data_IF_961866316903
#
_entry.id   IF_961866316903
#
_cell.length_a   1.000
_cell.length_b   1.000
_cell.length_c   1.000
_cell.angle_alpha   90.00
_cell.angle_beta   90.00
_cell.angle_gamma   90.00
#
_symmetry.space_group_name_H-M   'P 1'
#
loop_
_entity.id
_entity.type
_entity.pdbx_description
1 polymer ?
#
# COMPACT_ATOMS: atom_id res chain seq x y z
N UNK A 1 15.13 -0.25 -5.38
CA UNK A 1 13.65 -1.01 -5.40
C UNK A 1 12.98 -0.16 -6.18
N UNK A 2 12.51 1.58 -5.31
CA UNK A 2 11.16 2.01 -5.90
C UNK A 2 11.43 2.64 -7.01
N UNK A 3 12.22 2.49 -7.72
CA UNK A 3 12.45 2.67 -9.43
C UNK A 3 12.21 2.03 -10.35
N UNK A 4 12.52 0.51 -9.77
CA UNK A 4 12.14 -0.38 -10.19
C UNK A 4 10.71 -0.30 -10.03
N UNK A 5 9.72 0.09 -9.35
CA UNK A 5 8.63 -0.02 -9.09
C UNK A 5 8.02 1.14 -10.21
N UNK A 6 8.65 1.83 -10.69
CA UNK A 6 7.96 3.11 -12.07
C UNK A 6 8.60 2.94 -13.10
N UNK A 7 9.28 1.78 -13.39
CA UNK A 7 9.05 1.48 -14.66
C UNK A 7 8.47 0.22 -14.87
N UNK A 8 7.87 -0.58 -13.92
CA UNK A 8 6.79 -1.57 -14.03
C UNK A 8 5.61 -0.34 -14.37
N UNK A 9 5.94 0.76 -13.23
CA UNK A 9 4.43 1.27 -13.85
C UNK A 9 3.91 1.77 -15.25
N UNK A 10 5.10 2.19 -15.60
CA UNK A 10 5.31 2.84 -16.88
C UNK A 10 4.76 1.79 -18.12
N UNK A 11 5.39 0.55 -18.12
CA UNK A 11 5.20 -0.31 -18.67
C UNK A 11 3.66 -0.72 -18.65
N UNK A 12 3.04 -1.16 -17.38
CA UNK A 12 2.12 -1.59 -17.94
C UNK A 12 0.71 -0.26 -18.29
N UNK A 13 1.27 0.48 -17.89
CA UNK A 13 0.34 1.81 -18.60
C UNK A 13 0.23 1.79 -20.04
N UNK A 14 1.69 1.72 -20.45
CA UNK A 14 2.33 1.85 -22.07
C UNK A 14 1.28 0.51 -22.38
N UNK A 15 0.90 -0.56 -22.12
CA UNK A 15 0.36 -1.64 -22.48
C UNK A 15 -1.24 -1.55 -22.08
N UNK A 16 -1.83 -0.69 -21.45
CA UNK A 16 -2.49 -0.66 -21.36
C UNK A 16 -3.35 -1.27 -19.98
N UNK A 17 -2.61 -1.75 -19.30
CA UNK A 17 -2.90 -2.86 -17.99
C UNK A 17 -3.25 -2.35 -16.85
N UNK A 18 -2.42 -0.46 -16.76
CA UNK A 18 -2.66 -0.53 -15.50
C UNK A 18 -4.20 -0.35 -14.39
N UNK A 19 -4.48 -0.78 -13.84
CA UNK A 19 -6.40 -0.65 -13.53
C UNK A 19 -6.10 0.69 -13.00
N UNK A 20 -7.26 1.19 -12.62
CA UNK A 20 -8.01 2.38 -11.40
C UNK A 20 -7.32 2.55 -10.40
N UNK A 21 -7.48 1.07 -9.49
CA UNK A 21 -6.85 1.26 -8.41
C UNK A 21 -5.75 0.21 -8.26
N UNK A 22 -4.28 1.24 -7.42
CA UNK A 22 -3.24 0.77 -7.37
C UNK A 22 -2.78 0.27 -6.43
N UNK A 23 -2.28 -1.17 -5.86
CA UNK A 23 -2.18 -1.62 -4.43
C UNK A 23 -0.23 -1.23 -4.25
N UNK A 24 0.37 -0.25 -3.43
CA UNK A 24 2.02 -0.39 -3.38
C UNK A 24 2.10 -1.38 -1.97
N UNK A 25 2.72 -2.73 -2.14
CA UNK A 25 3.15 -2.94 -1.32
C UNK A 25 4.76 -3.55 -0.74
N UNK A 26 5.75 -2.30 -0.99
CA UNK A 26 6.99 -2.61 -1.67
C UNK A 26 7.65 -2.00 0.18
N UNK A 27 7.17 -2.24 1.56
CA UNK A 27 7.93 -1.35 2.09
C UNK A 27 9.15 -2.55 3.24
N UNK A 28 8.71 -3.31 2.81
CA UNK A 28 9.43 -4.81 2.93
C UNK A 28 10.56 -4.95 2.70
N UNK A 29 10.83 -4.50 1.34
CA UNK A 29 12.41 -4.39 0.63
C UNK A 29 12.81 -3.20 0.91
N UNK A 30 12.68 -2.12 1.66
CA UNK A 30 13.61 -0.92 1.98
C UNK A 30 13.08 0.29 2.35
N UNK A 31 13.51 1.66 2.69
CA UNK A 31 12.87 2.50 2.72
C UNK A 31 13.15 3.24 1.59
N UNK A 32 12.62 4.58 1.27
CA UNK A 32 12.68 5.20 0.02
C UNK A 32 12.54 6.92 0.71
N UNK A 33 13.15 7.41 -0.75
CA UNK A 33 13.49 8.87 -0.37
C UNK A 33 11.36 9.52 -0.80
N UNK A 34 11.35 11.12 -0.48
CA UNK A 34 9.94 11.88 -0.37
C UNK A 34 10.49 11.78 -1.90
N UNK A 35 11.05 12.60 -2.73
CA UNK A 35 11.43 12.51 -3.83
C UNK A 35 10.97 11.27 -4.77
N UNK A 36 11.33 10.21 -4.43
CA UNK A 36 11.37 8.86 -5.22
C UNK A 36 9.55 8.94 -5.22
N UNK A 37 9.12 8.40 -3.55
CA UNK A 37 7.64 8.04 -3.72
C UNK A 37 6.89 9.07 -4.46
N UNK A 38 7.29 10.39 -4.74
CA UNK A 38 6.21 11.70 -5.70
C UNK A 38 6.37 10.81 -7.13
N UNK A 39 7.68 10.80 -7.55
CA UNK A 39 7.77 9.98 -8.66
C UNK A 39 7.10 8.89 -9.07
N UNK A 40 6.98 8.65 -8.25
CA UNK A 40 6.23 6.47 -8.11
C UNK A 40 4.73 7.39 -8.68
N UNK A 41 3.96 7.69 -7.66
CA UNK A 41 2.68 8.54 -7.46
C UNK A 41 2.39 9.38 -9.00
N UNK A 42 3.46 10.16 -8.95
CA UNK A 42 2.72 10.89 -10.76
C UNK A 42 3.12 9.99 -12.13
N UNK A 43 3.90 8.91 -11.65
CA UNK A 43 3.67 7.45 -12.65
C UNK A 43 2.82 7.30 -12.85
N UNK A 44 1.83 6.66 -11.87
CA UNK A 44 0.69 6.01 -11.22
C UNK A 44 -0.49 7.42 -12.55
N UNK A 45 -0.54 8.45 -11.74
CA UNK A 45 -1.39 9.34 -12.19
C UNK A 45 -2.56 9.72 -11.42
N UNK A 46 -2.76 11.16 -11.09
CA UNK A 46 -3.53 11.52 -10.47
C UNK A 46 -5.67 10.84 -10.23
N UNK A 47 -5.65 10.13 -11.32
CA UNK A 47 -6.81 9.54 -11.91
C UNK A 47 -6.96 8.34 -11.73
N UNK A 48 -6.23 7.60 -10.84
CA UNK A 48 -5.99 6.20 -9.87
C UNK A 48 -5.83 6.52 -8.30
N UNK A 49 -6.73 5.70 -8.03
CA UNK A 49 -6.87 5.40 -6.56
C UNK A 49 -5.39 4.52 -6.25
N UNK A 50 -4.96 5.51 -5.35
CA UNK A 50 -3.11 4.53 -4.41
C UNK A 50 -3.61 3.87 -3.81
N UNK A 51 -3.14 2.28 -2.94
CA UNK A 51 -3.41 2.39 -1.46
C UNK A 51 -1.64 1.98 -1.35
N UNK A 52 -1.22 2.37 -0.43
CA UNK A 52 0.23 1.97 -0.08
C UNK A 52 -0.07 1.46 1.45
N UNK A 53 0.43 0.28 1.26
CA UNK A 53 0.54 -0.99 2.45
C UNK A 53 1.82 -0.33 3.43
N UNK A 54 1.21 -0.27 4.80
CA UNK A 54 2.67 0.33 5.82
C UNK A 54 2.76 -1.58 5.75
N UNK A 55 4.87 -1.47 5.81
CA UNK A 55 5.57 -2.47 6.34
C UNK A 55 5.45 -2.56 7.62
N UNK A 56 5.53 -4.13 8.00
CA UNK A 56 6.18 -5.17 9.38
C UNK A 56 6.38 -5.76 8.90
N UNK A 57 7.36 -6.09 10.13
CA UNK A 57 8.37 -7.11 10.38
C UNK A 57 9.63 -6.87 11.49
N UNK A 58 9.18 -8.20 12.13
CA UNK A 58 9.86 -7.96 13.07
C UNK A 58 11.42 -7.49 13.51
N UNK A 59 12.28 -7.89 12.68
CA UNK A 59 13.88 -7.05 12.43
C UNK A 59 13.69 -6.27 11.22
N UNK A 60 12.98 -5.59 10.94
CA UNK A 60 13.02 -4.76 9.77
C UNK A 60 13.21 -2.97 10.51
N UNK A 61 14.84 -2.79 10.33
CA UNK A 61 15.35 -1.97 10.71
C UNK A 61 15.25 -0.37 10.36
N UNK A 62 14.23 -0.31 9.09
CA UNK A 62 13.88 0.49 8.07
C UNK A 62 12.64 0.75 8.45
N UNK A 63 11.36 0.00 9.01
CA UNK A 63 10.28 -0.04 9.08
C UNK A 63 9.46 1.30 8.90
N UNK A 64 10.12 2.23 10.24
CA UNK A 64 9.15 3.55 11.46
C UNK A 64 9.45 4.32 10.23
N UNK A 65 10.90 4.21 9.34
CA UNK A 65 11.03 5.52 7.98
C UNK A 65 10.78 4.93 6.98
N UNK A 66 10.06 3.85 6.46
CA UNK A 66 9.26 3.55 5.28
C UNK A 66 7.59 3.48 5.71
N UNK A 67 7.80 3.33 6.85
CA UNK A 67 5.90 3.92 7.53
C UNK A 67 5.53 5.14 7.46
N UNK A 68 6.58 5.83 7.89
CA UNK A 68 6.35 7.66 7.86
C UNK A 68 6.45 7.97 6.70
N UNK A 69 7.31 7.87 5.75
CA UNK A 69 6.74 7.84 4.43
C UNK A 69 5.40 7.60 4.19
N UNK A 70 5.61 6.59 3.72
CA UNK A 70 4.01 6.05 3.07
C UNK A 70 3.15 6.99 3.52
N UNK A 71 2.79 7.01 4.86
CA UNK A 71 2.15 8.33 5.48
C UNK A 71 2.07 9.59 5.07
N UNK A 72 3.30 9.81 4.96
CA UNK A 72 3.07 10.86 4.39
C UNK A 72 2.84 11.76 3.08
N UNK A 73 2.83 10.72 2.24
CA UNK A 73 2.23 10.57 0.88
C UNK A 73 0.90 10.79 1.07
N UNK A 74 0.31 9.65 2.00
CA UNK A 74 -1.25 9.63 2.17
C UNK A 74 -1.26 11.44 2.16
N UNK A 75 -1.07 11.84 3.14
CA UNK A 75 -1.18 13.20 3.73
C UNK A 75 -1.29 14.20 2.35
N UNK A 76 -0.34 13.92 1.88
CA UNK A 76 -0.03 15.11 0.85
C UNK A 76 -0.40 14.92 -0.51
N UNK A 77 -1.02 13.51 -0.75
CA UNK A 77 -1.75 13.17 -2.00
C UNK A 77 -3.41 13.07 -2.52
N UNK A 78 -4.51 13.67 -2.54
CA UNK A 78 -5.44 12.87 -2.34
C UNK A 78 -6.41 11.68 -2.84
N UNK A 79 -5.25 11.01 -3.50
CA UNK A 79 -5.65 9.81 -4.11
C UNK A 79 -4.71 8.91 -3.53
N UNK A 80 -4.47 8.95 -2.33
CA UNK A 80 -3.61 8.11 -1.84
C UNK A 80 -3.70 7.69 -0.33
N UNK A 81 -3.90 6.46 -0.62
CA UNK A 81 -4.62 6.21 1.23
C UNK A 81 -3.53 4.91 1.51
N UNK A 82 -3.57 4.68 2.58
CA UNK A 82 -2.79 4.20 3.86
C UNK A 82 -3.56 2.78 3.86
N UNK A 83 -3.09 1.40 4.18
CA UNK A 83 -3.42 0.59 4.39
C UNK A 83 -2.32 -0.11 5.41
N UNK A 84 -2.97 0.22 6.50
CA UNK A 84 -2.09 0.28 8.06
C UNK A 84 -2.04 -1.17 8.58
N UNK A 85 -1.51 -2.29 7.83
CA UNK A 85 -0.90 -3.20 7.86
C UNK A 85 -0.01 -3.79 9.30
N UNK A 86 0.74 -2.51 9.55
CA UNK A 86 1.90 -2.80 10.43
C UNK A 86 1.30 -2.23 11.95
N UNK A 87 0.10 -1.47 12.24
CA UNK A 87 -1.10 -1.63 13.09
C UNK A 87 -1.39 -2.30 13.76
N UNK A 88 -2.16 -3.17 12.56
CA UNK A 88 -2.87 -4.27 12.93
C UNK A 88 -1.81 -5.62 13.09
N UNK A 89 -0.70 -5.55 12.35
CA UNK A 89 -0.16 -6.96 12.95
C UNK A 89 0.58 -7.28 13.84
N UNK A 90 0.80 -5.61 14.57
CA UNK A 90 1.79 -5.69 15.75
C UNK A 90 0.38 -6.27 17.06
N UNK A 91 1.15 -7.11 17.78
CA UNK A 91 0.55 -8.02 18.73
C UNK A 91 0.01 -9.42 18.56
N UNK A 92 0.19 -9.80 16.63
CA UNK A 92 0.15 -11.07 16.17
C UNK A 92 1.64 -11.91 15.71
N UNK A 93 2.16 -12.02 16.93
CA UNK A 93 3.19 -13.16 16.32
C UNK A 93 3.00 -14.34 15.68
N UNK A 94 1.36 -14.88 15.95
CA UNK A 94 1.08 -15.67 15.44
C UNK A 94 0.63 -15.80 13.89
N UNK A 95 0.45 -15.06 13.20
CA UNK A 95 -0.12 -14.10 11.86
C UNK A 95 1.76 -14.83 10.94
N UNK A 96 2.70 -15.09 11.41
CA UNK A 96 4.12 -14.80 11.08
C UNK A 96 4.97 -16.05 11.13
N UNK A 97 5.29 -16.49 10.06
CA UNK A 97 6.49 -17.54 10.12
C UNK A 97 7.55 -17.50 11.01
N UNK A 98 9.17 -17.78 11.55
CA UNK A 98 9.91 -18.01 12.14
C UNK A 98 10.83 -16.75 11.70
N UNK A 99 10.41 -15.79 10.31
CA UNK A 99 11.57 -15.17 9.92
C UNK A 99 10.59 -13.68 10.29
N UNK A 100 9.49 -13.61 11.26
CA UNK A 100 8.84 -12.52 11.54
C UNK A 100 8.32 -11.24 10.14
N UNK A 101 8.54 -11.95 8.80
CA UNK A 101 7.72 -10.95 7.65
C UNK A 101 7.01 -11.78 7.07
N UNK A 102 7.03 -12.70 6.29
CA UNK A 102 6.40 -14.18 5.46
C UNK A 102 5.29 -14.46 6.60
N UNK A 103 4.35 -14.71 6.12
CA UNK A 103 2.53 -14.81 6.85
C UNK A 103 2.09 -16.30 6.94
N UNK A 104 1.61 -16.65 8.23
CA UNK A 104 1.09 -18.02 8.41
C UNK A 104 -0.12 -17.78 7.56
N UNK A 105 -0.89 -19.23 7.37
CA UNK A 105 -2.69 -19.00 6.67
C UNK A 105 -3.52 -18.08 7.67
N UNK A 106 -2.88 -17.90 8.79
CA UNK A 106 -4.03 -17.02 9.65
C UNK A 106 -3.30 -15.70 9.13
N UNK A 107 -2.33 -15.68 9.24
CA UNK A 107 -1.77 -13.89 8.77
C UNK A 107 -1.90 -13.19 7.10
N UNK A 108 -2.31 -14.65 6.25
CA UNK A 108 -2.70 -14.17 5.11
C UNK A 108 -4.20 -13.49 4.93
N UNK A 109 -4.64 -14.62 5.83
CA UNK A 109 -6.31 -14.02 5.86
C UNK A 109 -6.47 -12.68 6.64
N UNK A 110 -5.53 -12.45 7.56
CA UNK A 110 -6.15 -11.07 8.20
C UNK A 110 -5.68 -9.93 7.53
N UNK A 111 -4.03 -10.40 6.18
CA UNK A 111 -3.74 -9.53 5.65
C UNK A 111 -4.69 -9.20 4.22
N UNK A 112 -5.57 -10.02 4.28
CA UNK A 112 -6.83 -10.49 2.86
C UNK A 112 -7.75 -9.42 3.09
N UNK A 113 -8.56 -10.03 4.20
CA UNK A 113 -9.67 -9.12 5.23
C UNK A 113 -8.99 -7.43 4.80
N UNK A 114 -7.86 -7.11 5.53
CA UNK A 114 -7.76 -5.75 5.70
C UNK A 114 -7.83 -5.17 4.23
N UNK A 115 -6.98 -5.96 3.10
CA UNK A 115 -7.11 -5.31 1.78
C UNK A 115 -8.86 -4.82 1.17
N UNK A 116 -9.74 -6.02 1.53
CA UNK A 116 -10.66 -5.98 1.47
C UNK A 116 -11.88 -4.70 1.80
N UNK A 117 -11.69 -4.86 3.25
CA UNK A 117 -12.26 -3.97 3.73
C UNK A 117 -11.53 -2.07 3.65
N UNK A 118 -10.67 -2.23 3.14
CA UNK A 118 -10.27 -0.75 2.88
C UNK A 118 -10.61 -0.49 1.50
N UNK A 119 -10.42 -1.11 0.59
CA UNK A 119 -10.83 -1.29 -0.79
C UNK A 119 -12.49 -1.37 -1.30
N UNK A 120 -12.75 -2.47 -0.60
CA UNK A 120 -14.61 -1.99 -0.40
C UNK A 120 -15.15 -1.19 0.20
N UNK A 121 -14.87 -0.60 1.36
CA UNK A 121 -15.58 0.58 1.78
C UNK A 121 -15.48 1.94 1.00
N UNK A 122 -14.15 1.86 0.52
CA UNK A 122 -14.16 3.27 -0.38
C UNK A 122 -15.13 3.05 -1.21
N UNK A 123 -15.13 2.00 -2.28
CA UNK A 123 -15.91 1.60 -3.28
C UNK A 123 -17.55 2.21 -2.88
N UNK A 124 -17.79 1.63 -2.09
CA UNK A 124 -19.18 1.81 -1.12
C UNK A 124 -19.41 2.92 -0.80
N UNK A 125 -18.64 3.56 -0.63
CA UNK A 125 -18.51 5.45 -0.14
C UNK A 125 -19.14 5.46 -1.03
N UNK A 126 -18.35 5.97 -2.38
CA UNK A 126 -18.21 6.34 -3.51
C UNK A 126 -19.95 6.20 -4.24
N UNK A 127 -20.28 4.59 -3.66
CA UNK A 127 -21.62 4.42 -4.78
C UNK A 127 -23.07 5.04 -3.93
N UNK A 128 -22.90 4.84 -2.45
CA UNK A 128 -23.80 6.11 -1.67
C UNK A 128 -23.67 7.26 -1.72
N UNK A 129 -22.60 8.48 -2.25
CA UNK A 129 -22.22 9.46 -2.22
C UNK A 129 -23.04 9.85 -3.54
N UNK A 130 -23.21 8.94 -5.01
CA UNK A 130 -23.68 8.93 -6.56
C UNK A 130 -25.20 8.91 -6.11
N UNK A 131 -25.74 8.00 -5.04
CA UNK A 131 -26.94 7.33 -4.38
C UNK A 131 -27.78 8.78 -4.11
N UNK A 132 -27.18 9.72 -3.39
CA UNK A 132 -27.74 10.79 -2.33
C UNK A 132 -27.74 12.07 -3.16
N UNK A 133 -27.18 11.97 -4.56
CA UNK A 133 -27.23 13.06 -5.50
C UNK A 133 -28.23 12.87 -6.31
#
# INVERSE_FOLDING_TARGET
MLFRSKDIVEDLKSKGKLGDTVVLALGTNGTFSDAVGKELIRAIGKDRKIYWVTAFGEHLQWQEEANHQIRSMAEQYQNVQTIDWASLAEGHPKWFVSDGVHLTSSGCKAYAKLYYDAIDKNSQKCITKNQEE
#
